data_IF_442308474544
#
_entry.id   IF_442308474544
#
_cell.length_a   1.000
_cell.length_b   1.000
_cell.length_c   1.000
_cell.angle_alpha   90.00
_cell.angle_beta   90.00
_cell.angle_gamma   90.00
#
_symmetry.space_group_name_H-M   'P 1'
#
loop_
_entity.id
_entity.type
_entity.pdbx_description
1 polymer ?
#
# COMPACT_ATOMS: atom_id res chain seq x y z
N UNK A 1 -5.31 4.14 -10.92
CA UNK A 1 -5.86 4.49 -12.38
C UNK A 1 -5.71 5.85 -13.07
N UNK A 2 -5.13 5.44 -14.00
CA UNK A 2 -4.36 6.83 -14.39
C UNK A 2 -2.47 6.63 -14.69
N UNK A 3 -2.10 5.48 -14.05
CA UNK A 3 -0.90 5.28 -13.68
C UNK A 3 0.11 5.48 -15.13
N UNK A 4 1.02 6.67 -15.15
CA UNK A 4 2.13 6.71 -16.40
C UNK A 4 2.94 5.93 -16.85
N UNK A 5 3.36 4.91 -15.79
CA UNK A 5 3.86 3.49 -15.67
C UNK A 5 5.50 4.38 -15.30
N UNK A 6 5.59 5.26 -14.42
CA UNK A 6 6.36 5.84 -13.55
C UNK A 6 6.87 6.01 -12.34
N UNK A 7 7.44 5.63 -11.44
CA UNK A 7 7.61 5.97 -10.30
C UNK A 7 7.43 7.58 -9.12
N UNK A 8 6.93 7.87 -8.45
CA UNK A 8 6.91 9.18 -7.79
C UNK A 8 7.94 9.99 -8.15
N UNK A 9 9.53 9.37 -7.57
CA UNK A 9 10.62 10.19 -7.69
C UNK A 9 11.06 10.63 -9.24
N UNK A 10 10.51 9.70 -10.13
CA UNK A 10 10.65 9.97 -11.59
C UNK A 10 10.23 10.74 -12.30
N UNK A 11 8.94 11.39 -11.32
CA UNK A 11 8.04 12.04 -12.06
C UNK A 11 8.56 14.01 -11.22
N UNK A 12 9.36 13.78 -9.72
CA UNK A 12 9.67 14.45 -8.91
C UNK A 12 11.14 15.34 -9.89
N UNK A 13 11.70 14.17 -10.50
CA UNK A 13 13.35 14.39 -10.72
C UNK A 13 13.01 15.40 -12.75
N UNK A 14 11.90 14.80 -13.27
CA UNK A 14 11.56 15.46 -14.58
C UNK A 14 10.47 16.51 -14.50
N UNK A 15 9.97 17.22 -13.39
CA UNK A 15 9.48 18.19 -13.49
C UNK A 15 7.91 17.51 -13.97
N UNK A 16 7.30 16.73 -13.70
CA UNK A 16 6.28 16.62 -14.54
C UNK A 16 5.22 17.15 -13.90
N UNK A 17 3.93 17.35 -14.45
CA UNK A 17 3.03 17.81 -14.16
C UNK A 17 2.30 17.28 -12.49
N UNK A 18 2.26 16.26 -12.72
CA UNK A 18 1.82 15.64 -11.64
C UNK A 18 2.27 16.18 -10.22
N UNK A 19 3.76 15.96 -10.68
CA UNK A 19 4.55 16.39 -9.22
C UNK A 19 4.84 17.65 -9.19
N UNK A 20 4.79 19.11 -9.97
CA UNK A 20 4.31 20.36 -9.98
C UNK A 20 2.76 20.55 -8.85
N UNK A 21 1.82 19.58 -9.84
CA UNK A 21 0.26 20.10 -8.70
C UNK A 21 0.32 19.99 -7.73
N UNK A 22 1.26 18.58 -7.19
CA UNK A 22 1.14 17.98 -5.84
C UNK A 22 2.22 18.47 -4.75
N UNK A 23 2.85 18.89 -5.23
CA UNK A 23 3.83 19.98 -4.65
C UNK A 23 4.93 18.90 -4.46
N UNK A 24 5.28 17.79 -5.42
CA UNK A 24 5.74 16.75 -4.62
C UNK A 24 6.01 15.91 -3.89
N UNK A 25 4.35 16.12 -3.35
CA UNK A 25 3.70 15.01 -2.33
C UNK A 25 2.26 13.73 -2.66
N UNK A 26 3.29 12.55 -2.55
CA UNK A 26 2.72 11.51 -3.21
C UNK A 26 1.73 12.04 -4.29
N UNK A 27 2.35 12.32 -5.72
CA UNK A 27 2.33 13.01 -6.94
C UNK A 27 0.89 11.89 -7.30
N UNK A 28 1.61 10.27 -7.60
CA UNK A 28 0.40 9.22 -8.21
C UNK A 28 -0.77 9.00 -7.28
N UNK A 29 -0.52 9.19 -5.77
CA UNK A 29 -1.51 8.74 -4.87
C UNK A 29 -2.49 9.64 -5.24
N UNK A 30 -2.26 11.29 -4.88
CA UNK A 30 -2.85 12.35 -5.41
C UNK A 30 -3.88 12.36 -6.62
N UNK A 31 -3.53 11.99 -7.48
CA UNK A 31 -3.95 11.76 -8.77
C UNK A 31 -5.11 10.59 -8.74
N UNK A 32 -4.31 9.43 -8.29
CA UNK A 32 -5.68 8.33 -8.33
C UNK A 32 -7.13 8.65 -7.18
N UNK A 33 -6.96 9.13 -5.93
CA UNK A 33 -7.54 9.92 -5.39
C UNK A 33 -8.35 10.95 -6.15
N UNK A 34 -7.57 12.12 -6.78
CA UNK A 34 -8.13 12.88 -7.38
C UNK A 34 -8.94 12.23 -8.79
N UNK A 35 -8.57 11.50 -9.70
CA UNK A 35 -9.70 11.02 -10.71
C UNK A 35 -10.85 9.95 -10.05
N UNK A 36 -10.48 9.10 -9.24
CA UNK A 36 -11.71 8.37 -8.59
C UNK A 36 -12.47 9.46 -8.50
N UNK A 37 -12.75 10.37 -7.89
CA UNK A 37 -13.53 11.03 -7.96
C UNK A 37 -14.31 11.87 -8.67
N UNK A 38 -13.40 12.97 -9.80
CA UNK A 38 -13.72 13.01 -10.73
C UNK A 38 -14.77 11.84 -11.41
N UNK A 39 -14.64 10.33 -11.37
CA UNK A 39 -15.65 9.52 -11.83
C UNK A 39 -16.85 9.65 -11.51
N UNK A 40 -16.78 9.63 -10.32
CA UNK A 40 -18.12 9.36 -9.55
C UNK A 40 -18.62 10.84 -9.38
N UNK A 41 -18.20 11.51 -9.56
CA UNK A 41 -19.36 12.99 -10.37
C UNK A 41 -19.66 13.10 -11.27
N UNK A 42 -20.31 11.74 -11.95
CA UNK A 42 -20.57 11.41 -14.05
C UNK A 42 -21.90 10.76 -12.96
N UNK A 43 -23.19 10.89 -13.63
CA UNK A 43 -24.39 10.63 -12.98
C UNK A 43 -24.10 9.20 -13.55
N UNK A 44 -24.03 8.16 -14.35
CA UNK A 44 -23.77 6.83 -14.88
C UNK A 44 -22.84 6.40 -13.36
N UNK A 45 -21.79 6.77 -12.78
CA UNK A 45 -21.10 6.42 -12.11
C UNK A 45 -20.89 6.95 -10.89
N UNK A 46 -22.03 7.41 -10.32
CA UNK A 46 -21.95 8.25 -8.92
C UNK A 46 -22.87 7.34 -8.04
N UNK A 47 -21.78 6.14 -7.41
CA UNK A 47 -22.09 5.27 -6.64
C UNK A 47 -22.49 5.29 -5.39
N UNK A 48 -22.27 6.71 -4.74
CA UNK A 48 -22.13 7.46 -3.46
C UNK A 48 -23.52 8.43 -3.71
N UNK A 49 -24.17 8.45 -5.09
CA UNK A 49 -25.15 9.45 -4.93
C UNK A 49 -26.30 9.55 -3.77
N UNK A 50 -26.62 8.63 -3.27
CA UNK A 50 -27.54 8.04 -2.26
C UNK A 50 -26.97 7.98 -0.77
N UNK A 51 -25.97 8.79 -0.44
CA UNK A 51 -25.36 8.89 0.77
C UNK A 51 -25.77 9.96 0.97
N UNK A 52 -26.33 10.62 2.12
CA UNK A 52 -25.99 11.91 2.89
C UNK A 52 -24.75 12.48 2.59
N UNK A 53 -24.69 13.79 3.28
CA UNK A 53 -23.80 15.14 3.23
C UNK A 53 -22.49 14.34 4.24
N UNK A 54 -22.64 13.97 5.48
CA UNK A 54 -21.98 13.46 6.86
C UNK A 54 -21.31 12.30 6.09
N UNK A 55 -21.88 11.18 5.74
CA UNK A 55 -21.74 9.94 5.15
C UNK A 55 -20.76 10.11 4.11
N UNK A 56 -21.02 10.75 3.29
CA UNK A 56 -19.85 11.52 1.90
C UNK A 56 -19.08 11.31 2.12
N UNK A 57 -18.52 12.85 3.30
CA UNK A 57 -17.60 13.07 3.86
C UNK A 57 -16.80 12.24 4.68
N UNK A 58 -17.28 11.45 5.49
CA UNK A 58 -16.75 10.69 6.14
C UNK A 58 -16.58 9.52 5.18
N UNK A 59 -16.66 8.52 4.19
CA UNK A 59 -16.41 7.62 3.32
C UNK A 59 -15.16 8.61 2.20
N UNK A 60 -15.34 9.48 1.95
CA UNK A 60 -14.89 10.23 0.91
C UNK A 60 -13.25 10.57 1.84
N UNK A 61 -13.57 10.73 2.97
CA UNK A 61 -12.18 10.99 3.99
C UNK A 61 -11.12 9.62 4.07
N UNK A 62 -12.24 8.55 4.43
CA UNK A 62 -11.29 7.15 4.43
C UNK A 62 -10.74 6.81 3.42
N UNK A 63 -11.62 7.19 2.20
CA UNK A 63 -11.04 6.78 0.28
C UNK A 63 -9.63 7.42 0.30
N UNK A 64 -9.96 8.46 0.41
CA UNK A 64 -8.66 9.49 -0.02
C UNK A 64 -7.43 8.90 0.97
N UNK A 65 -7.64 9.02 2.37
CA UNK A 65 -6.58 8.52 3.45
C UNK A 65 -6.34 7.14 2.61
N UNK A 66 -6.77 6.00 2.60
CA UNK A 66 -6.67 4.65 2.36
C UNK A 66 -5.66 5.04 1.21
N UNK A 67 -6.22 5.57 0.30
CA UNK A 67 -5.13 5.55 -1.17
C UNK A 67 -3.50 6.72 -0.84
N UNK A 68 -3.82 7.33 -0.41
CA UNK A 68 -2.47 8.30 0.12
C UNK A 68 -1.56 6.95 1.11
N UNK A 69 -2.05 5.83 1.74
CA UNK A 69 -1.55 5.25 2.73
C UNK A 69 -0.96 4.04 1.62
N UNK A 70 -0.74 3.88 0.51
CA UNK A 70 -0.30 2.94 -0.27
C UNK A 70 1.02 3.79 -0.71
N UNK A 71 1.48 4.96 -0.64
CA UNK A 71 2.63 5.43 -1.27
C UNK A 71 3.46 4.90 -0.24
N UNK A 72 4.45 4.39 -1.01
CA UNK A 72 5.71 3.09 -0.29
C UNK A 72 6.47 4.06 0.73
N UNK A 73 6.56 5.28 0.77
CA UNK A 73 7.65 6.09 1.77
C UNK A 73 6.83 6.07 3.22
N UNK A 74 5.20 5.83 3.34
CA UNK A 74 4.52 6.15 4.38
C UNK A 74 4.93 3.99 4.78
N UNK A 75 5.45 3.15 3.97
CA UNK A 75 5.45 1.68 4.98
C UNK A 75 6.04 1.49 6.04
N UNK A 76 7.32 2.12 6.38
CA UNK A 76 8.46 2.36 7.23
C UNK A 76 7.64 2.71 8.77
N UNK A 77 6.56 3.79 8.67
CA UNK A 77 5.44 4.15 9.53
C UNK A 77 4.91 3.51 9.86
N UNK A 78 4.08 2.45 8.99
CA UNK A 78 3.19 2.11 8.96
C UNK A 78 3.46 0.75 9.83
N UNK A 79 4.94 0.33 9.25
CA UNK A 79 5.31 -0.98 10.40
C UNK A 79 5.41 -0.62 12.09
N UNK A 80 5.82 0.63 11.91
CA UNK A 80 6.05 1.14 13.71
C UNK A 80 5.24 1.39 14.43
N UNK A 81 3.81 1.83 13.69
CA UNK A 81 2.57 1.73 14.39
C UNK A 81 2.15 0.54 14.77
N UNK A 82 2.04 -1.01 13.55
CA UNK A 82 1.74 -2.21 14.17
C UNK A 82 2.48 -2.63 15.12
N UNK A 83 3.92 -2.42 15.05
CA UNK A 83 4.87 -2.64 16.35
C UNK A 83 4.75 -2.06 17.62
N UNK A 84 4.27 -0.85 17.41
CA UNK A 84 3.93 0.21 18.74
C UNK A 84 2.59 -0.73 19.33
N UNK A 85 1.45 -0.73 18.42
CA UNK A 85 0.03 -1.43 18.38
C UNK A 85 0.34 -2.97 19.36
N UNK A 86 1.00 -3.83 18.97
CA UNK A 86 1.50 -4.78 19.27
C UNK A 86 1.95 -5.03 20.45
N UNK A 87 3.28 -3.95 20.73
CA UNK A 87 3.86 -3.83 22.08
C UNK A 87 3.13 -3.57 23.29
N UNK A 88 2.34 -2.16 23.02
CA UNK A 88 1.09 -1.64 24.46
C UNK A 88 0.34 -2.71 24.58
N UNK A 89 0.00 -3.71 23.95
CA UNK A 89 -0.83 -4.62 24.36
C UNK A 89 -0.82 -6.01 24.55
N UNK A 90 0.57 -6.58 24.83
CA UNK A 90 1.55 -7.33 24.41
C UNK A 90 0.62 -8.67 25.14
N UNK A 91 0.52 -8.08 25.87
CA UNK A 91 -0.19 -9.41 27.20
C UNK A 91 -1.77 -9.95 26.35
N UNK A 92 -2.18 -8.53 26.06
CA UNK A 92 -3.45 -9.29 25.70
C UNK A 92 -3.84 -9.87 24.13
N UNK A 93 -3.18 -9.68 23.53
CA UNK A 93 -2.70 -10.83 22.31
C UNK A 93 -2.04 -11.78 22.73
N UNK A 94 -0.75 -12.31 23.42
CA UNK A 94 -0.28 -13.55 23.87
C UNK A 94 -1.46 -14.25 24.57
N UNK A 95 -2.13 -13.50 25.11
CA UNK A 95 -3.21 -14.41 26.06
C UNK A 95 -4.33 -14.93 24.99
N UNK A 96 -4.93 -14.31 24.14
CA UNK A 96 -5.89 -14.20 23.00
C UNK A 96 -5.23 -15.26 21.86
N UNK A 97 -4.19 -15.21 21.91
CA UNK A 97 -3.17 -16.46 21.08
C UNK A 97 -3.14 -17.69 21.40
N UNK A 98 -2.72 -17.79 23.03
CA UNK A 98 -2.74 -18.98 23.83
C UNK A 98 -4.45 -19.73 23.82
N UNK A 99 -5.24 -18.98 23.95
CA UNK A 99 -6.37 -19.33 24.08
C UNK A 99 -7.18 -20.00 22.65
N UNK A 100 -6.66 -19.10 21.62
CA UNK A 100 -7.16 -19.81 19.73
C UNK A 100 -6.29 -21.11 19.64
N UNK A 101 -5.04 -21.31 20.45
CA UNK A 101 -4.12 -22.31 19.68
C UNK A 101 -4.83 -23.60 20.95
N UNK A 102 -4.86 -23.11 22.24
CA UNK A 102 -5.29 -24.25 22.57
C UNK A 102 -6.90 -24.99 22.34
N UNK A 103 -7.49 -24.42 20.73
CA UNK A 103 -9.11 -24.48 20.82
C UNK A 103 -9.92 -24.16 21.55
N UNK A 104 -9.59 -23.11 22.94
CA UNK A 104 -10.67 -22.96 23.85
C UNK A 104 -11.67 -21.66 23.14
N UNK A 105 -10.88 -20.61 21.84
CA UNK A 105 -12.12 -20.15 21.45
C UNK A 105 -11.41 -20.33 19.91
N UNK A 106 -13.09 -19.92 19.11
CA UNK A 106 -12.94 -20.10 17.95
C UNK A 106 -12.59 -18.77 17.12
N UNK A 107 -12.64 -17.92 17.84
CA UNK A 107 -12.41 -16.22 17.48
C UNK A 107 -12.06 -15.72 18.98
N UNK A 108 -11.40 -14.19 18.41
CA UNK A 108 -10.88 -13.28 19.18
C UNK A 108 -11.64 -13.19 20.74
N UNK A 109 -11.30 -13.15 21.82
CA UNK A 109 -11.91 -12.25 22.98
C UNK A 109 -12.42 -10.65 22.99
N UNK A 110 -13.44 -10.62 23.07
CA UNK A 110 -14.28 -9.07 23.24
C UNK A 110 -13.37 -8.05 23.40
N UNK A 111 -12.74 -8.39 24.71
CA UNK A 111 -11.90 -7.27 24.76
C UNK A 111 -10.76 -6.94 23.31
N UNK A 112 -10.47 -7.80 22.90
CA UNK A 112 -9.69 -7.71 21.80
C UNK A 112 -10.40 -7.18 20.48
N UNK A 113 -11.49 -7.78 20.40
CA UNK A 113 -12.63 -7.06 19.35
C UNK A 113 -12.78 -5.51 19.73
N UNK A 114 -12.92 -5.14 21.08
CA UNK A 114 -13.18 -3.96 21.48
C UNK A 114 -12.14 -2.71 21.42
N UNK A 115 -10.53 -3.51 21.50
CA UNK A 115 -9.45 -2.53 21.84
C UNK A 115 -9.42 -2.60 19.91
N UNK A 116 -9.44 -3.16 18.52
CA UNK A 116 -9.09 -3.40 17.08
C UNK A 116 -10.23 -2.40 16.43
N UNK A 117 -11.06 -2.22 17.23
CA UNK A 117 -12.90 -1.29 17.07
C UNK A 117 -12.42 -0.33 16.86
N UNK A 118 -10.85 0.30 17.95
CA UNK A 118 -10.83 1.85 18.14
C UNK A 118 -10.71 2.18 16.99
N UNK A 119 -11.32 3.95 17.09
CA UNK A 119 -11.00 4.38 15.96
C UNK A 119 -9.45 4.54 15.21
N UNK A 120 -8.41 4.85 16.24
CA UNK A 120 -7.17 5.25 15.75
C UNK A 120 -6.38 3.75 15.30
N UNK A 121 -6.80 2.45 15.73
CA UNK A 121 -6.38 1.37 15.68
C UNK A 121 -6.82 0.77 14.54
N UNK A 122 -8.32 0.88 14.43
CA UNK A 122 -9.22 0.51 12.56
C UNK A 122 -8.48 1.55 11.75
N UNK A 123 -7.77 2.73 12.03
CA UNK A 123 -7.35 3.79 10.87
C UNK A 123 -6.18 2.81 10.60
N UNK A 124 -5.51 2.21 11.38
CA UNK A 124 -4.09 1.93 10.97
C UNK A 124 -4.16 0.57 10.37
N UNK A 125 -4.36 -0.01 10.95
CA UNK A 125 -5.07 -1.86 10.79
C UNK A 125 -5.59 -1.72 9.04
N UNK A 126 -6.78 -0.62 8.99
CA UNK A 126 -7.19 -0.48 7.33
C UNK A 126 -6.27 0.15 6.34
N UNK A 127 -5.30 0.88 6.76
CA UNK A 127 -3.98 1.09 5.93
C UNK A 127 -3.00 0.10 5.39
N UNK A 128 -2.79 0.11 6.50
CA UNK A 128 -1.77 -1.50 6.35
C UNK A 128 -2.05 -2.16 5.89
N UNK A 129 -3.96 -3.01 6.47
CA UNK A 129 -4.36 -4.02 5.16
C UNK A 129 -4.30 -3.82 3.79
N UNK A 130 -4.31 -2.75 3.17
CA UNK A 130 -4.93 -2.16 1.59
C UNK A 130 -3.36 -2.10 1.66
N UNK A 131 -2.37 -0.95 2.43
CA UNK A 131 -0.73 -1.23 1.67
C UNK A 131 -0.06 -2.95 1.04
N UNK A 132 -0.94 -3.88 2.40
CA UNK A 132 -0.13 -5.53 2.12
C UNK A 132 -1.00 -6.15 1.12
N UNK A 133 -2.03 -5.46 0.72
CA UNK A 133 -2.90 -5.88 -0.53
C UNK A 133 -2.27 -5.40 -2.03
N UNK A 134 -1.99 -4.14 -1.62
CA UNK A 134 -1.21 -3.75 -2.99
C UNK A 134 0.07 -4.17 -3.11
N UNK A 135 1.05 -4.62 -2.20
CA UNK A 135 2.14 -5.57 -2.34
C UNK A 135 2.18 -7.22 -2.00
N UNK A 136 1.24 -7.35 -2.12
CA UNK A 136 0.64 -9.44 -1.70
C UNK A 136 1.10 -9.96 -3.22
N UNK A 137 1.52 -9.35 -4.15
CA UNK A 137 2.22 -10.36 -5.55
C UNK A 137 2.68 -11.62 -4.95
N UNK A 138 3.92 -11.61 -4.38
CA UNK A 138 4.86 -12.82 -4.16
C UNK A 138 3.93 -13.42 -3.32
N UNK A 139 2.88 -13.56 -2.62
CA UNK A 139 2.44 -14.61 -1.40
C UNK A 139 1.39 -14.92 -2.29
N UNK A 140 1.41 -14.80 -3.71
CA UNK A 140 0.33 -15.79 -4.42
C UNK A 140 0.78 -17.15 -5.62
N UNK A 141 0.04 -17.72 -5.51
CA UNK A 141 1.13 -19.12 -6.23
C UNK A 141 1.67 -18.79 -7.13
N UNK A 142 2.65 -19.28 -7.23
CA UNK A 142 4.20 -18.92 -8.15
C UNK A 142 3.63 -18.60 -9.55
N UNK A 143 3.39 -19.15 -10.40
CA UNK A 143 2.12 -18.52 -11.73
C UNK A 143 1.87 -17.32 -11.91
N UNK A 144 1.26 -16.96 -10.65
CA UNK A 144 0.67 -15.35 -10.37
C UNK A 144 1.99 -14.46 -9.92
N UNK A 145 2.42 -14.83 -9.31
CA UNK A 145 3.44 -13.77 -8.97
C UNK A 145 4.74 -13.99 -9.78
N UNK A 146 4.80 -14.94 -10.37
CA UNK A 146 5.59 -14.85 -11.72
C UNK A 146 5.12 -13.85 -12.78
N UNK A 147 4.35 -13.61 -12.80
CA UNK A 147 3.39 -13.32 -14.05
C UNK A 147 3.82 -11.57 -13.11
N UNK A 148 2.81 -11.08 -12.03
CA UNK A 148 2.96 -9.90 -11.35
C UNK A 148 4.74 -9.33 -12.10
N UNK A 149 5.88 -10.24 -11.39
CA UNK A 149 6.89 -9.95 -11.57
C UNK A 149 7.61 -9.53 -12.99
N UNK A 150 7.00 -10.01 -13.87
CA UNK A 150 7.91 -10.03 -14.79
C UNK A 150 6.96 -8.50 -15.29
N UNK A 151 5.81 -8.62 -15.41
CA UNK A 151 4.95 -7.08 -15.47
C UNK A 151 5.55 -6.06 -14.75
N UNK A 152 5.83 -6.13 -13.98
CA UNK A 152 6.52 -4.83 -13.28
C UNK A 152 7.74 -4.84 -13.47
N UNK A 153 8.78 -6.06 -13.78
CA UNK A 153 10.08 -5.95 -14.30
C UNK A 153 10.14 -4.80 -15.92
N UNK A 154 9.06 -5.18 -16.19
CA UNK A 154 8.87 -4.42 -17.67
C UNK A 154 8.78 -2.63 -17.62
N UNK A 155 7.66 -2.78 -17.00
CA UNK A 155 7.38 -1.45 -15.92
C UNK A 155 8.73 -0.30 -16.13
N UNK A 156 9.38 -1.18 -15.32
CA UNK A 156 10.40 -0.79 -14.57
C UNK A 156 11.84 -0.70 -15.99
N UNK A 157 12.01 -1.22 -16.83
CA UNK A 157 12.58 -1.60 -17.76
C UNK A 157 12.19 0.14 -18.35
N UNK A 158 10.74 0.27 -18.55
CA UNK A 158 10.23 1.02 -19.94
C UNK A 158 11.02 2.44 -18.98
N UNK A 159 10.58 2.70 -17.56
CA UNK A 159 11.21 3.91 -17.08
C UNK A 159 12.42 3.71 -17.24
N UNK A 160 13.83 3.07 -16.92
CA UNK A 160 14.88 2.79 -17.17
C UNK A 160 15.84 3.83 -19.09
N UNK A 161 14.59 2.78 -19.83
CA UNK A 161 15.01 3.59 -20.72
C UNK A 161 14.63 4.95 -20.94
N UNK A 162 13.66 6.17 -20.31
CA UNK A 162 13.49 6.64 -20.68
C UNK A 162 14.74 7.82 -19.33
N UNK A 163 14.98 6.96 -18.89
CA UNK A 163 15.54 7.54 -18.05
C UNK A 163 17.31 7.84 -18.68
N UNK A 164 17.94 6.78 -19.68
CA UNK A 164 18.96 6.98 -20.18
C UNK A 164 18.43 7.90 -21.89
N UNK A 165 17.32 8.39 -21.92
CA UNK A 165 16.80 9.12 -23.06
C UNK A 165 17.18 9.96 -22.31
N UNK A 166 16.67 10.80 -21.20
CA UNK A 166 16.90 11.83 -20.47
C UNK A 166 18.30 12.06 -20.33
N UNK A 167 19.15 11.74 -20.11
CA UNK A 167 20.09 11.39 -19.25
C UNK A 167 20.37 11.63 -17.78
N UNK A 168 19.16 10.42 -17.16
CA UNK A 168 19.33 10.65 -15.89
C UNK A 168 19.95 9.15 -15.44
N UNK A 169 20.54 9.48 -14.19
CA UNK A 169 21.07 8.02 -13.65
C UNK A 169 19.84 7.07 -13.57
N UNK A 170 19.96 5.65 -14.19
CA UNK A 170 19.21 4.74 -14.22
C UNK A 170 19.40 3.72 -13.43
N UNK A 171 18.02 3.50 -12.26
CA UNK A 171 18.02 2.87 -11.17
C UNK A 171 18.62 1.39 -11.42
N UNK A 172 18.95 0.59 -10.58
CA UNK A 172 19.22 -0.79 -10.47
C UNK A 172 18.37 -2.10 -10.99
N UNK A 173 17.12 -1.12 -10.56
CA UNK A 173 16.04 -2.10 -10.92
C UNK A 173 15.33 -1.51 -11.84
N UNK A 174 15.61 -0.89 -12.78
CA UNK A 174 15.15 -0.42 -14.04
C UNK A 174 16.11 -0.88 -14.88
N UNK A 175 17.21 -0.84 -14.92
CA UNK A 175 18.52 -1.30 -15.84
C UNK A 175 17.82 -3.05 -16.49
N UNK A 176 17.50 -2.95 -17.12
CA UNK A 176 17.15 -4.33 -17.77
C UNK A 176 18.25 -5.00 -18.38
N UNK A 177 19.34 -4.49 -18.20
CA UNK A 177 20.88 -5.29 -19.23
C UNK A 177 21.17 -5.62 -17.88
N UNK A 178 21.43 -5.12 -16.67
CA UNK A 178 22.07 -6.00 -15.87
C UNK A 178 21.38 -6.28 -14.52
N UNK A 179 20.07 -6.22 -14.66
CA UNK A 179 18.91 -6.38 -13.79
C UNK A 179 18.99 -8.37 -13.60
N UNK A 180 19.15 -8.87 -12.59
CA UNK A 180 19.29 -10.44 -12.05
C UNK A 180 17.27 -10.40 -11.41
N UNK A 181 16.41 -10.84 -12.24
CA UNK A 181 15.29 -11.35 -12.34
C UNK A 181 15.04 -11.84 -10.58
N UNK A 182 15.57 -13.18 -10.53
CA UNK A 182 15.67 -13.70 -9.18
C UNK A 182 16.20 -12.65 -8.21
N UNK A 183 17.09 -12.75 -8.01
CA UNK A 183 17.41 -11.26 -6.94
C UNK A 183 16.64 -9.96 -6.53
N UNK A 184 16.07 -9.66 -8.13
CA UNK A 184 15.01 -8.45 -7.50
C UNK A 184 14.35 -8.40 -6.56
N UNK A 185 13.46 -10.26 -6.83
CA UNK A 185 12.29 -10.01 -5.76
C UNK A 185 12.52 -10.48 -4.57
N UNK A 186 13.46 -10.29 -3.81
CA UNK A 186 14.11 -10.89 -2.45
C UNK A 186 13.43 -9.89 -1.71
N UNK A 187 13.91 -8.62 -1.85
CA UNK A 187 13.50 -7.01 -0.99
C UNK A 187 12.32 -7.35 -1.15
N UNK A 188 11.43 -7.42 -2.35
CA UNK A 188 10.06 -7.05 -2.05
C UNK A 188 9.28 -8.37 -1.22
N UNK A 189 9.61 -9.65 -0.59
CA UNK A 189 9.18 -10.58 -0.18
C UNK A 189 9.71 -10.18 1.00
N UNK A 190 10.96 -9.65 1.89
CA UNK A 190 11.29 -8.91 2.77
C UNK A 190 10.40 -7.67 3.13
N UNK A 191 9.99 -7.06 2.07
CA UNK A 191 8.78 -5.60 2.58
C UNK A 191 7.75 -6.80 3.48
N UNK A 192 7.12 -7.53 2.78
CA UNK A 192 6.00 -8.79 3.55
C UNK A 192 6.02 -9.13 4.78
N UNK A 193 7.33 -9.77 4.78
CA UNK A 193 7.89 -10.42 5.89
C UNK A 193 8.25 -9.19 7.10
N UNK A 194 8.35 -8.36 7.04
CA UNK A 194 8.46 -6.82 7.69
C UNK A 194 7.23 -7.09 8.31
N UNK A 195 6.15 -6.90 7.58
CA UNK A 195 4.44 -6.59 8.48
C UNK A 195 4.04 -7.61 9.38
N UNK A 196 4.62 -8.74 8.92
CA UNK A 196 4.11 -10.12 9.27
C UNK A 196 5.07 -10.51 11.11
N UNK A 197 6.36 -9.99 10.77
CA UNK A 197 7.22 -9.86 12.09
C UNK A 197 6.54 -8.77 12.48
N UNK A 198 6.13 -7.56 12.56
CA UNK A 198 5.81 -6.68 13.26
C UNK A 198 4.92 -7.21 14.24
N UNK A 199 3.86 -7.97 13.33
CA UNK A 199 2.39 -8.76 14.18
C UNK A 199 2.90 -9.98 15.06
N UNK A 200 3.91 -10.22 15.16
CA UNK A 200 4.09 -11.69 15.81
C UNK A 200 5.18 -11.70 16.30
N UNK A 201 5.36 -12.17 17.77
CA UNK A 201 6.63 -12.19 18.42
C UNK A 201 8.10 -12.73 17.56
#
# INVERSE_FOLDING_TARGET
>A
MGHPGFNNLFLVETSHELALRYNDQSPLENMHAARLFDLLRQPNMAILAQLDKAHYREIRQVIVEGILSTDYVNHVTQIKEVETLYQVNQELFESAEDMFRNSEMDAPPKEVIDYLRGPEVKKTLRNVFLHMCDISNPMKPFPVSQKWALLVLDEFGNQGDREKELGMPVGPLNDRTTLNMPLSQAPLLLLLSQVLSAAAP
#
